data_IF_251359276695
#
_entry.id   IF_251359276695
#
_cell.length_a   1.000
_cell.length_b   1.000
_cell.length_c   1.000
_cell.angle_alpha   90.00
_cell.angle_beta   90.00
_cell.angle_gamma   90.00
#
_symmetry.space_group_name_H-M   'P 1'
#
loop_
_entity.id
_entity.type
_entity.pdbx_description
1 polymer ?
#
# COMPACT_ATOMS: atom_id res chain seq x y z
N UNK A 1 13.60 9.08 27.66
CA UNK A 1 15.23 9.33 27.57
C UNK A 1 15.06 8.76 26.22
N UNK A 2 14.53 7.35 25.77
CA UNK A 2 14.19 6.72 24.65
C UNK A 2 13.95 7.42 23.85
N UNK A 3 12.68 7.70 23.87
CA UNK A 3 12.29 8.40 22.34
C UNK A 3 13.22 9.94 22.29
N UNK A 4 13.08 10.39 23.05
CA UNK A 4 14.15 11.76 22.32
C UNK A 4 15.08 11.17 21.52
N UNK A 5 15.24 10.33 21.65
CA UNK A 5 17.02 9.44 21.14
C UNK A 5 16.09 9.15 19.85
N UNK A 6 15.47 8.18 19.61
CA UNK A 6 14.90 8.36 18.28
C UNK A 6 13.92 8.75 17.22
N UNK A 7 13.62 9.89 18.31
CA UNK A 7 13.05 11.03 17.45
C UNK A 7 11.71 10.96 16.90
N UNK A 8 10.93 10.35 18.21
CA UNK A 8 9.63 10.32 17.76
C UNK A 8 8.91 11.22 18.49
N UNK A 9 7.46 11.52 18.09
CA UNK A 9 6.97 12.84 18.57
C UNK A 9 5.99 12.49 20.01
N UNK A 10 5.82 11.66 20.39
CA UNK A 10 5.15 11.02 21.59
C UNK A 10 5.40 9.64 21.69
N UNK A 11 5.48 9.58 22.92
CA UNK A 11 5.84 8.29 23.67
C UNK A 11 4.75 7.61 24.67
N UNK A 12 4.16 7.05 25.10
CA UNK A 12 3.08 5.88 25.34
C UNK A 12 4.36 5.05 26.40
N UNK A 13 3.80 4.75 27.82
CA UNK A 13 4.05 3.81 28.42
C UNK A 13 3.18 3.01 28.76
N UNK A 14 3.78 1.75 29.38
CA UNK A 14 2.75 1.09 30.08
C UNK A 14 1.51 0.90 29.30
N UNK A 15 1.16 0.84 28.20
CA UNK A 15 -0.23 0.21 27.62
C UNK A 15 -0.51 -0.66 27.55
N UNK A 16 -1.78 -1.06 28.28
CA UNK A 16 -2.33 -2.34 27.63
C UNK A 16 -2.84 -2.68 26.37
N UNK A 17 -3.22 -3.58 25.89
CA UNK A 17 -3.28 -4.00 24.26
C UNK A 17 -5.18 -2.94 24.38
N UNK A 18 -6.04 -2.94 25.11
CA UNK A 18 -6.95 -1.84 24.96
C UNK A 18 -6.69 -0.52 24.85
N UNK A 19 -5.54 -0.06 25.57
CA UNK A 19 -4.65 1.48 25.73
C UNK A 19 -3.99 1.67 23.99
N UNK A 20 -4.04 0.47 23.66
CA UNK A 20 -3.06 0.54 22.56
C UNK A 20 -4.02 1.11 21.36
N UNK A 21 -5.38 0.15 21.03
CA UNK A 21 -6.20 0.46 20.75
C UNK A 21 -6.99 1.95 20.65
N UNK A 22 -6.92 2.35 21.42
CA UNK A 22 -7.61 3.88 22.23
C UNK A 22 -6.92 4.84 21.14
N UNK A 23 -4.90 4.43 21.59
CA UNK A 23 -4.57 5.40 20.50
C UNK A 23 -4.48 4.97 18.80
N UNK A 24 -4.66 4.31 18.41
CA UNK A 24 -4.69 3.87 17.21
C UNK A 24 -5.98 4.90 16.34
N UNK A 25 -7.29 4.90 17.20
CA UNK A 25 -8.30 5.63 17.44
C UNK A 25 -8.37 7.23 17.56
N UNK A 26 -7.91 7.66 18.56
CA UNK A 26 -7.07 8.68 18.57
C UNK A 26 -6.58 9.38 17.24
N UNK A 27 -5.73 8.66 16.76
CA UNK A 27 -4.94 9.00 15.55
C UNK A 27 -5.88 9.22 14.58
N UNK A 28 -6.16 7.90 14.15
CA UNK A 28 -7.59 7.94 12.94
C UNK A 28 -8.50 8.91 12.94
N UNK A 29 -9.02 9.45 13.96
CA UNK A 29 -9.05 10.78 14.22
C UNK A 29 -9.15 12.15 14.07
N UNK A 30 -7.71 12.13 14.26
CA UNK A 30 -6.73 13.48 14.47
C UNK A 30 -6.37 13.56 13.17
N UNK A 31 -6.38 12.71 12.46
CA UNK A 31 -5.70 13.00 10.48
C UNK A 31 -6.44 12.52 10.11
N UNK A 32 -6.42 13.18 8.93
CA UNK A 32 -6.93 12.87 7.73
C UNK A 32 -5.93 11.87 6.65
N UNK A 33 -4.71 11.13 6.66
CA UNK A 33 -4.02 10.64 6.18
C UNK A 33 -4.13 8.96 6.90
N UNK A 34 -3.23 8.53 6.38
CA UNK A 34 -3.12 7.02 6.71
C UNK A 34 -2.27 6.70 8.04
N UNK A 35 -3.00 5.70 8.64
CA UNK A 35 -2.43 5.89 10.02
C UNK A 35 -2.24 3.84 9.70
N UNK A 36 -0.54 3.77 10.40
CA UNK A 36 0.24 2.63 10.35
C UNK A 36 0.40 2.37 11.92
N UNK A 37 0.07 0.95 11.88
CA UNK A 37 -0.09 0.47 13.55
C UNK A 37 0.95 -0.40 12.71
N UNK A 38 2.01 -0.50 14.18
CA UNK A 38 3.32 -1.81 13.28
C UNK A 38 3.24 -2.36 15.25
N UNK A 39 3.11 -3.76 15.09
CA UNK A 39 3.65 -4.49 15.94
C UNK A 39 3.96 -6.05 16.26
N UNK A 40 4.67 -6.69 16.97
CA UNK A 40 5.43 -7.63 17.09
C UNK A 40 4.79 -9.03 17.72
N UNK A 41 3.46 -8.50 18.88
CA UNK A 41 2.95 -9.46 19.53
C UNK A 41 1.28 -9.77 19.43
N UNK A 42 0.60 -10.82 20.00
CA UNK A 42 -0.30 -10.95 19.92
C UNK A 42 -1.19 -10.10 20.61
N UNK A 43 -0.66 -8.79 21.62
CA UNK A 43 -1.19 -7.76 22.25
C UNK A 43 -1.45 -6.90 21.38
N UNK A 44 -1.13 -7.13 20.38
CA UNK A 44 -1.27 -5.60 19.26
C UNK A 44 -2.56 -6.26 18.64
N UNK A 45 -2.74 -6.88 18.24
CA UNK A 45 -3.75 -7.98 16.84
C UNK A 45 -5.02 -6.69 17.20
N UNK A 46 -5.24 -6.38 18.61
CA UNK A 46 -6.29 -5.51 18.18
C UNK A 46 -6.36 -4.24 17.47
N UNK A 47 -5.09 -3.31 17.98
CA UNK A 47 -4.97 -1.93 17.29
C UNK A 47 -4.12 -2.08 15.70
N UNK A 48 -3.56 -3.65 15.51
CA UNK A 48 -3.44 -3.32 13.95
C UNK A 48 -4.34 -3.70 12.79
N UNK A 49 -5.65 -4.47 13.66
CA UNK A 49 -7.03 -4.54 12.89
C UNK A 49 -7.86 -3.32 12.85
N UNK A 50 -7.63 -2.84 13.84
CA UNK A 50 -8.02 -1.13 13.78
C UNK A 50 -7.47 -0.09 13.06
N UNK A 51 -6.17 0.01 12.79
CA UNK A 51 -5.34 0.85 11.50
C UNK A 51 -6.02 1.09 10.29
N UNK A 52 -5.34 2.14 9.41
CA UNK A 52 -5.53 1.78 7.87
C UNK A 52 -4.54 0.87 7.49
N UNK A 53 -4.04 0.54 8.12
CA UNK A 53 -2.67 -0.59 7.57
C UNK A 53 -2.12 -0.33 8.71
N UNK A 54 -2.50 -2.10 9.41
CA UNK A 54 -1.69 -2.95 10.43
C UNK A 54 -0.34 -3.97 9.84
N UNK A 55 0.86 -3.57 10.45
CA UNK A 55 1.63 -4.11 10.01
C UNK A 55 2.77 -5.07 11.10
N UNK A 56 2.44 -6.54 10.86
CA UNK A 56 3.08 -7.38 11.49
C UNK A 56 4.28 -7.82 11.91
N UNK A 57 5.82 -7.58 12.14
CA UNK A 57 6.98 -7.53 12.55
C UNK A 57 7.58 -9.00 13.46
N UNK A 58 8.35 -9.93 12.33
CA UNK A 58 9.01 -10.84 13.31
C UNK A 58 8.22 -12.01 13.54
N UNK A 59 6.63 -12.05 12.67
CA UNK A 59 5.97 -13.59 12.83
C UNK A 59 6.61 -14.27 12.37
N UNK A 60 7.29 -15.32 12.73
CA UNK A 60 6.84 -16.66 12.21
C UNK A 60 6.47 -17.44 12.51
N UNK A 61 5.55 -17.50 11.43
CA UNK A 61 4.46 -18.25 11.38
C UNK A 61 2.91 -17.94 11.94
N UNK A 62 1.72 -18.38 12.08
CA UNK A 62 0.37 -18.23 12.00
C UNK A 62 0.14 -17.50 13.22
N UNK A 63 0.11 -16.51 13.54
CA UNK A 63 0.00 -15.62 15.21
C UNK A 63 -1.11 -14.67 14.72
N UNK A 64 -1.70 -14.58 16.06
CA UNK A 64 -2.63 -13.63 15.94
C UNK A 64 -2.77 -12.11 15.71
N UNK A 65 -1.27 -12.13 15.22
CA UNK A 65 -0.81 -10.68 14.99
C UNK A 65 -0.61 -10.26 13.54
N UNK A 66 0.01 -11.79 12.60
CA UNK A 66 -0.13 -11.73 11.48
C UNK A 66 -1.45 -12.29 10.57
N UNK A 67 -2.58 -12.60 11.59
CA UNK A 67 -4.33 -13.16 11.23
C UNK A 67 -4.53 -11.44 11.17
N UNK A 68 -4.24 -10.90 11.94
CA UNK A 68 -4.98 -9.22 11.91
C UNK A 68 -4.15 -7.94 10.95
N UNK A 69 -2.86 -8.15 10.50
CA UNK A 69 -2.18 -7.29 10.22
C UNK A 69 -2.60 -7.86 8.70
N UNK A 70 -2.87 -6.58 7.77
CA UNK A 70 -2.53 -6.25 6.16
C UNK A 70 -1.05 -6.57 5.64
N UNK A 71 -0.31 -6.41 6.38
CA UNK A 71 0.89 -6.43 5.84
C UNK A 71 2.18 -7.22 6.80
N UNK A 72 2.36 -8.39 6.63
CA UNK A 72 3.51 -8.95 7.84
C UNK A 72 5.09 -8.82 7.30
N UNK A 73 5.91 -8.73 8.09
CA UNK A 73 7.13 -8.67 7.90
C UNK A 73 7.76 -9.22 8.73
N UNK A 74 8.90 -10.32 7.86
CA UNK A 74 9.28 -11.94 8.29
C UNK A 74 10.00 -11.47 9.24
N UNK A 75 11.17 -10.54 8.64
CA UNK A 75 12.15 -10.50 9.70
C UNK A 75 11.97 -9.20 10.45
N UNK A 76 12.35 -9.39 11.15
CA UNK A 76 12.22 -8.26 12.65
C UNK A 76 13.65 -7.22 12.45
N UNK A 77 12.83 -6.48 11.78
CA UNK A 77 13.61 -4.96 11.40
C UNK A 77 12.61 -4.06 10.58
N UNK A 78 12.31 -2.72 11.58
CA UNK A 78 11.74 -1.78 11.21
C UNK A 78 12.20 -1.44 9.43
N UNK A 79 13.67 -1.38 8.97
CA UNK A 79 13.65 -0.83 8.05
C UNK A 79 13.35 -1.33 6.71
N UNK A 80 12.86 -2.49 7.17
CA UNK A 80 11.75 -3.14 5.82
C UNK A 80 10.71 -2.83 6.01
N UNK A 81 9.95 -2.09 6.87
CA UNK A 81 8.94 -1.06 6.24
C UNK A 81 9.30 0.13 5.79
N UNK A 82 10.05 0.66 5.86
CA UNK A 82 10.49 2.25 5.37
C UNK A 82 10.58 1.16 3.29
N UNK A 83 11.37 0.32 3.33
CA UNK A 83 10.96 -0.36 2.26
C UNK A 83 9.67 -0.82 1.47
N UNK A 84 8.82 -1.16 2.46
CA UNK A 84 7.49 -1.34 2.13
C UNK A 84 6.63 -0.59 1.67
N UNK A 85 6.70 0.91 2.41
CA UNK A 85 6.02 1.98 1.99
C UNK A 85 7.08 2.73 0.80
N UNK A 86 8.40 2.41 0.15
CA UNK A 86 8.72 3.26 -1.17
C UNK A 86 8.04 1.99 -2.76
N UNK A 87 7.85 0.65 -2.03
CA UNK A 87 7.31 -0.04 -2.85
C UNK A 87 6.01 0.09 -3.47
N UNK A 88 5.23 0.08 -1.95
CA UNK A 88 3.84 0.33 -2.28
C UNK A 88 3.29 1.80 -2.86
N UNK A 89 3.83 3.15 -2.34
CA UNK A 89 4.24 3.98 -3.40
C UNK A 89 4.74 4.10 -4.68
N UNK A 90 5.11 3.34 -5.27
CA UNK A 90 5.99 3.39 -6.32
C UNK A 90 4.82 2.36 -7.60
N UNK A 91 4.48 1.09 -6.92
CA UNK A 91 3.48 0.07 -7.11
C UNK A 91 2.18 1.19 -7.57
N UNK A 92 1.84 2.00 -6.25
CA UNK A 92 0.60 2.69 -6.70
C UNK A 92 0.51 3.33 -7.83
N UNK A 93 1.71 4.37 -7.80
CA UNK A 93 1.98 5.38 -9.03
C UNK A 93 1.78 4.50 -10.09
N UNK A 94 2.84 4.14 -10.63
CA UNK A 94 2.54 2.91 -11.90
C UNK A 94 1.13 2.47 -12.28
N UNK A 95 0.33 2.20 -11.37
CA UNK A 95 -0.75 1.22 -11.11
C UNK A 95 -1.79 2.77 -12.39
N UNK A 96 -1.63 3.73 -11.03
CA UNK A 96 -2.24 5.11 -11.80
C UNK A 96 -1.85 5.79 -13.27
N UNK A 97 -0.41 5.43 -13.40
CA UNK A 97 -0.14 5.67 -14.84
C UNK A 97 -0.38 4.84 -15.92
N UNK A 98 -0.16 3.80 -15.80
CA UNK A 98 -1.19 2.61 -16.78
C UNK A 98 -2.47 2.77 -17.10
N UNK A 99 -3.08 2.85 -15.92
CA UNK A 99 -5.03 3.35 -15.75
C UNK A 99 -4.92 4.44 -16.55
N UNK A 100 -4.40 5.61 -15.99
CA UNK A 100 -4.37 6.74 -17.14
C UNK A 100 -4.04 6.88 -18.61
N UNK A 101 -2.82 6.47 -18.62
CA UNK A 101 -2.78 6.13 -20.10
C UNK A 101 -3.94 5.47 -20.83
N UNK A 102 -4.02 4.36 -20.21
CA UNK A 102 -4.71 3.12 -20.79
C UNK A 102 -6.22 3.83 -20.91
N UNK A 103 -6.74 4.49 -20.46
CA UNK A 103 -8.23 5.01 -20.65
C UNK A 103 -8.05 6.22 -21.47
N UNK A 104 -6.94 6.89 -21.33
CA UNK A 104 -6.60 8.07 -22.60
C UNK A 104 -6.28 7.10 -23.77
N UNK A 105 -5.88 6.44 -23.86
CA UNK A 105 -5.83 5.59 -25.11
C UNK A 105 -7.57 4.97 -25.60
N UNK A 106 -7.55 4.56 -24.79
CA UNK A 106 -9.34 4.34 -24.88
C UNK A 106 -10.27 5.45 -25.51
N UNK A 107 -10.36 6.48 -25.16
CA UNK A 107 -10.88 7.51 -25.16
C UNK A 107 -10.37 7.77 -27.08
N UNK A 108 -9.29 8.00 -27.16
CA UNK A 108 -8.47 8.75 -28.77
C UNK A 108 -9.35 7.36 -29.28
N UNK A 109 -9.17 5.70 -29.42
CA UNK A 109 -9.74 5.28 -29.86
C UNK A 109 -10.93 4.74 -30.07
N UNK A 110 -11.70 5.60 -29.22
CA UNK A 110 -13.36 5.45 -29.43
C UNK A 110 -13.84 7.16 -29.82
N UNK A 111 -13.17 8.09 -30.09
CA UNK A 111 -13.36 8.92 -30.50
C UNK A 111 -12.84 8.62 -32.56
N UNK A 112 -11.64 8.19 -32.81
CA UNK A 112 -11.27 7.68 -34.00
C UNK A 112 -12.18 6.58 -34.98
N UNK A 113 -13.04 5.79 -34.15
CA UNK A 113 -13.76 4.78 -34.24
C UNK A 113 -15.35 5.94 -34.79
N UNK A 114 -15.51 6.89 -33.95
CA UNK A 114 -16.82 7.59 -33.97
C UNK A 114 -17.15 8.77 -35.50
N UNK A 115 -15.67 8.42 -36.01
CA UNK A 115 -15.41 9.55 -37.15
C UNK A 115 -15.18 8.54 -38.39
N UNK A 116 -15.50 7.32 -38.37
CA UNK A 116 -15.39 6.57 -39.53
C UNK A 116 -13.79 6.24 -39.63
N UNK A 117 -13.14 6.56 -39.07
CA UNK A 117 -11.77 5.86 -39.70
C UNK A 117 -11.24 4.79 -38.94
N UNK A 118 -11.88 4.18 -38.07
CA UNK A 118 -12.03 2.64 -37.34
C UNK A 118 -13.49 1.69 -37.90
N UNK A 119 -12.93 0.52 -38.36
CA UNK A 119 -14.19 -0.14 -38.59
C UNK A 119 -13.94 -0.61 -37.03
N UNK A 120 -15.77 -1.44 -36.73
CA UNK A 120 -16.27 -1.82 -35.46
C UNK A 120 -15.03 -3.23 -34.69
N UNK A 121 -14.40 -4.28 -35.61
CA UNK A 121 -13.43 -4.74 -35.52
C UNK A 121 -12.08 -4.05 -35.48
N UNK A 122 -11.64 -3.29 -36.21
CA UNK A 122 -9.76 -3.01 -35.89
C UNK A 122 -10.29 -1.91 -34.11
N UNK A 123 -11.37 -1.41 -33.96
CA UNK A 123 -11.46 -0.83 -32.54
C UNK A 123 -11.73 -2.12 -31.40
N UNK A 124 -12.28 -3.01 -31.94
CA UNK A 124 -12.31 -4.09 -30.63
C UNK A 124 -10.43 -4.97 -30.27
N UNK A 125 -9.66 -4.83 -31.34
CA UNK A 125 -8.89 -5.64 -31.43
C UNK A 125 -7.85 -4.32 -31.02
N UNK A 126 -7.68 -3.04 -31.45
CA UNK A 126 -7.34 -2.16 -30.48
C UNK A 126 -6.99 -2.25 -29.20
N UNK A 127 -8.95 -1.95 -28.45
CA UNK A 127 -8.44 -2.26 -27.32
C UNK A 127 -8.29 -3.38 -26.78
N UNK A 128 -8.09 -4.19 -27.23
CA UNK A 128 -7.01 -5.61 -26.42
C UNK A 128 -5.93 -5.60 -26.52
N UNK A 129 -4.86 -5.04 -27.51
CA UNK A 129 -3.87 -4.50 -27.28
C UNK A 129 -3.49 -3.02 -26.45
N UNK A 130 -4.04 -2.40 -26.14
CA UNK A 130 -4.27 -0.83 -25.12
C UNK A 130 -4.49 -1.86 -24.01
N UNK A 131 -5.60 -2.69 -23.53
CA UNK A 131 -5.81 -3.18 -22.23
C UNK A 131 -4.13 -4.03 -21.78
N UNK A 132 -3.78 -4.82 -22.74
CA UNK A 132 -2.76 -5.74 -22.90
C UNK A 132 -1.43 -4.91 -22.47
N UNK A 133 -1.55 -3.58 -23.14
CA UNK A 133 -0.24 -3.22 -23.30
C UNK A 133 -0.45 -2.19 -21.44
N UNK A 134 -0.74 -2.01 -21.22
CA UNK A 134 -1.30 -1.29 -19.99
C UNK A 134 -1.06 -1.91 -18.96
N UNK A 135 -1.38 -3.37 -18.60
CA UNK A 135 -1.77 -4.27 -17.39
C UNK A 135 0.35 -4.98 -17.55
N UNK A 136 0.76 -5.19 -18.97
CA UNK A 136 1.88 -5.35 -18.64
C UNK A 136 3.49 -4.34 -18.30
N UNK A 137 2.65 -3.12 -18.80
CA UNK A 137 3.19 -2.04 -17.64
C UNK A 137 2.84 -1.66 -16.21
N UNK A 138 1.87 -2.43 -15.85
CA UNK A 138 1.48 -2.02 -14.86
C UNK A 138 2.25 -3.37 -13.51
N UNK A 139 2.95 -4.27 -14.29
CA UNK A 139 3.24 -5.36 -14.00
C UNK A 139 5.16 -5.58 -13.51
N UNK A 140 5.48 -4.16 -14.57
CA UNK A 140 7.13 -4.02 -14.43
C UNK A 140 7.15 -3.50 -12.91
N UNK A 141 8.32 -4.41 -12.48
CA UNK A 141 9.21 -3.93 -10.23
C UNK A 141 9.49 -2.86 -10.70
N UNK A 142 8.82 -2.55 -9.39
CA UNK A 142 9.39 -0.83 -9.17
C UNK A 142 10.86 -0.63 -8.89
N UNK A 143 11.77 -0.53 -8.99
CA UNK A 143 13.40 -0.38 -8.53
C UNK A 143 13.14 0.34 -7.44
N UNK A 144 13.37 -0.24 -6.66
CA UNK A 144 14.02 0.61 -5.05
C UNK A 144 14.98 0.61 -5.17
N UNK A 145 15.81 1.55 -4.51
CA UNK A 145 17.24 1.45 -3.90
C UNK A 145 17.44 1.51 -2.52
N UNK A 146 17.41 0.21 -2.09
CA UNK A 146 17.67 -0.28 -0.85
C UNK A 146 19.23 0.59 -0.59
N UNK A 147 19.20 1.92 0.04
CA UNK A 147 20.38 2.56 0.30
C UNK A 147 20.75 1.71 1.74
N UNK A 148 21.92 1.30 1.59
CA UNK A 148 22.70 0.49 2.58
C UNK A 148 22.81 1.60 3.53
#
# INVERSE_FOLDING_TARGET
>A
AIGAAVGVDEVFGDCTPEGKLEIVHAEMLATTGTVVAVGDGINDAPALAAASVGVAMGARGATAASEAADVVIIEDSIKHLATAVQISKGSRARALQAAGVGMGLAVCAMLAASTGLLNATAAAVSQEFIDMAAILWALVPVKTKIKN
#
